data_IF_554977864396
#
_entry.id   IF_554977864396
#
_cell.length_a   1.000
_cell.length_b   1.000
_cell.length_c   1.000
_cell.angle_alpha   90.00
_cell.angle_beta   90.00
_cell.angle_gamma   90.00
#
_symmetry.space_group_name_H-M   'P 1'
#
loop_
_entity.id
_entity.type
_entity.pdbx_description
1 polymer ?
#
# COMPACT_ATOMS: atom_id res chain seq x y z
N UNK A 1 68.37 37.69 43.18
CA UNK A 1 68.09 35.97 42.95
C UNK A 1 66.74 35.42 43.72
N UNK A 2 66.97 35.02 44.59
CA UNK A 2 65.95 34.31 45.47
C UNK A 2 64.56 34.92 45.34
N UNK A 3 64.40 36.00 45.26
CA UNK A 3 63.30 36.78 45.60
C UNK A 3 62.50 36.86 43.60
N UNK A 4 63.00 37.00 42.89
CA UNK A 4 62.68 36.61 41.99
C UNK A 4 61.93 35.34 41.44
N UNK A 5 63.01 33.76 41.79
CA UNK A 5 62.64 32.48 41.62
C UNK A 5 61.33 32.50 42.10
N UNK A 6 60.91 32.86 43.11
CA UNK A 6 59.72 32.63 43.80
C UNK A 6 58.27 33.37 43.54
N UNK A 7 58.66 34.89 42.50
CA UNK A 7 58.13 35.40 41.63
C UNK A 7 57.48 34.48 40.46
N UNK A 8 58.57 33.99 39.92
CA UNK A 8 58.91 33.64 38.84
C UNK A 8 57.30 31.84 39.01
N UNK A 9 57.94 31.44 39.82
CA UNK A 9 57.33 30.38 40.64
C UNK A 9 55.37 30.51 40.84
N UNK A 10 55.16 31.36 41.37
CA UNK A 10 53.89 31.76 41.84
C UNK A 10 53.05 32.17 40.42
N UNK A 11 53.79 32.86 39.43
CA UNK A 11 53.35 33.39 38.34
C UNK A 11 52.96 31.80 37.95
N UNK A 12 53.77 31.24 37.45
CA UNK A 12 53.83 30.12 36.68
C UNK A 12 53.01 29.40 37.37
N UNK A 13 52.49 29.58 38.40
CA UNK A 13 51.73 27.90 39.28
C UNK A 13 50.19 28.92 39.23
N UNK A 14 50.28 30.56 38.72
CA UNK A 14 49.15 31.04 38.79
C UNK A 14 48.55 30.65 37.10
N UNK A 15 49.11 30.62 36.33
CA UNK A 15 48.82 30.28 35.08
C UNK A 15 48.66 28.81 34.88
N UNK A 16 49.19 28.14 35.61
CA UNK A 16 48.68 26.65 35.45
C UNK A 16 47.05 26.80 36.12
N UNK A 17 47.70 27.18 37.11
CA UNK A 17 45.48 26.77 37.26
C UNK A 17 44.65 27.83 36.77
N UNK A 18 45.26 28.44 36.27
CA UNK A 18 43.64 29.31 35.22
C UNK A 18 43.84 28.37 33.47
N UNK A 19 44.59 27.94 33.01
CA UNK A 19 44.54 27.22 32.13
C UNK A 19 43.68 25.77 32.35
N UNK A 20 44.01 25.16 33.45
CA UNK A 20 43.37 23.92 34.52
C UNK A 20 41.86 24.27 34.29
N UNK A 21 41.93 25.55 34.99
CA UNK A 21 40.01 26.09 34.81
C UNK A 21 39.27 26.21 34.05
N UNK A 22 39.76 26.91 32.78
CA UNK A 22 39.65 27.17 31.66
C UNK A 22 39.38 25.41 30.72
N UNK A 23 40.19 24.69 31.25
CA UNK A 23 40.21 23.73 30.14
C UNK A 23 39.15 22.68 30.57
N UNK A 24 39.33 22.78 32.30
CA UNK A 24 37.78 22.07 32.88
C UNK A 24 36.21 23.03 32.50
N UNK A 25 35.99 24.08 32.15
CA UNK A 25 35.10 24.16 31.57
C UNK A 25 34.73 24.31 30.50
N UNK A 26 35.36 24.38 29.26
CA UNK A 26 35.25 23.65 28.34
C UNK A 26 35.02 22.06 28.29
N UNK A 27 35.98 21.42 29.19
CA UNK A 27 35.72 19.87 29.19
C UNK A 27 33.97 19.84 29.38
N UNK A 28 33.75 20.27 30.47
CA UNK A 28 32.40 20.32 31.08
C UNK A 28 31.55 20.53 30.45
N UNK A 29 31.28 21.76 29.83
CA UNK A 29 30.41 22.27 28.47
C UNK A 29 30.45 21.48 27.40
N UNK A 30 31.38 20.76 27.08
CA UNK A 30 31.34 19.67 25.69
C UNK A 30 30.60 18.33 26.48
N UNK A 31 30.77 17.94 27.73
CA UNK A 31 30.41 16.92 28.28
C UNK A 31 28.99 16.76 28.24
N UNK A 32 28.22 18.05 28.45
CA UNK A 32 26.94 18.10 28.60
C UNK A 32 26.10 18.37 27.21
N UNK A 33 26.91 18.88 26.65
CA UNK A 33 26.33 19.01 24.96
C UNK A 33 26.13 17.42 24.08
N UNK A 34 26.86 16.81 24.65
CA UNK A 34 27.18 15.69 24.57
C UNK A 34 26.37 14.41 25.14
N UNK A 35 26.23 14.66 25.96
CA UNK A 35 25.19 13.86 26.93
C UNK A 35 23.67 14.39 26.48
N UNK A 36 23.55 15.83 25.93
CA UNK A 36 22.13 16.22 25.60
C UNK A 36 22.23 15.45 24.54
N UNK A 37 22.92 15.17 23.31
CA UNK A 37 22.72 14.76 21.98
C UNK A 37 22.72 13.38 21.97
N UNK A 38 23.22 12.56 23.04
CA UNK A 38 22.94 11.28 23.48
C UNK A 38 21.63 10.83 23.99
N UNK A 39 21.42 11.73 24.83
CA UNK A 39 20.28 11.49 25.57
C UNK A 39 18.77 12.26 24.00
N UNK A 40 19.19 12.93 23.45
CA UNK A 40 18.37 13.04 22.04
C UNK A 40 17.91 12.06 21.11
N UNK A 41 19.21 11.50 21.02
CA UNK A 41 19.70 10.32 20.14
C UNK A 41 19.10 8.98 20.73
N UNK A 42 19.27 8.76 22.07
CA UNK A 42 18.27 7.72 22.54
C UNK A 42 16.50 7.61 22.45
N UNK A 43 16.21 9.13 22.75
CA UNK A 43 14.98 9.29 22.49
C UNK A 43 14.25 9.01 20.83
N UNK A 44 14.78 9.44 19.84
CA UNK A 44 14.93 9.22 18.95
C UNK A 44 14.90 7.61 18.21
N UNK A 45 15.84 6.68 18.95
CA UNK A 45 15.61 5.37 18.72
C UNK A 45 14.62 4.79 19.53
N UNK A 46 14.41 5.13 20.78
CA UNK A 46 13.09 3.97 21.27
C UNK A 46 12.13 4.74 20.42
N UNK A 47 11.81 6.13 19.92
CA UNK A 47 10.46 6.38 19.18
C UNK A 47 10.45 5.41 17.95
N UNK A 48 11.92 5.03 17.14
CA UNK A 48 11.84 4.47 15.97
C UNK A 48 11.74 3.22 16.82
N UNK A 49 12.60 2.01 17.29
CA UNK A 49 11.79 1.24 17.68
C UNK A 49 10.01 1.18 18.42
N UNK A 50 9.51 2.14 18.92
CA UNK A 50 7.71 1.98 18.88
C UNK A 50 7.15 2.26 17.99
N UNK A 51 7.49 2.75 16.91
CA UNK A 51 7.19 2.99 15.50
C UNK A 51 7.92 1.31 14.70
N UNK A 52 8.97 0.70 14.69
CA UNK A 52 8.46 -0.40 13.66
C UNK A 52 8.50 -1.70 15.07
N UNK A 53 7.98 -1.47 16.04
CA UNK A 53 6.83 -2.52 16.57
C UNK A 53 5.59 -1.97 16.30
N UNK A 54 4.60 -1.19 16.10
CA UNK A 54 3.70 -0.65 15.80
C UNK A 54 3.55 -1.43 14.71
N UNK A 55 3.88 -0.68 13.63
CA UNK A 55 4.34 -1.27 12.09
C UNK A 55 4.28 -2.77 11.99
N UNK A 56 5.11 -3.19 12.74
CA UNK A 56 5.59 -4.54 12.34
C UNK A 56 3.87 -5.77 13.36
N UNK A 57 3.25 -4.65 14.36
CA UNK A 57 1.93 -5.27 14.94
C UNK A 57 1.15 -5.76 13.78
N UNK A 58 0.99 -4.23 13.20
CA UNK A 58 0.38 -4.01 12.27
C UNK A 58 -0.16 -4.61 10.80
N UNK A 59 1.13 -4.91 10.54
CA UNK A 59 1.57 -5.54 9.35
C UNK A 59 1.32 -7.10 9.58
N UNK A 60 1.45 -8.12 10.76
CA UNK A 60 0.77 -9.17 11.54
C UNK A 60 0.00 -9.16 11.57
N UNK A 61 -0.92 -8.77 12.00
CA UNK A 61 -2.55 -8.43 12.02
C UNK A 61 -2.80 -8.50 10.37
N UNK A 62 -2.61 -7.52 9.96
CA UNK A 62 -3.07 -7.81 8.57
C UNK A 62 -2.51 -9.04 7.56
N UNK A 63 -1.55 -9.60 7.65
CA UNK A 63 -1.18 -11.14 7.45
C UNK A 63 -1.70 -12.08 8.11
N UNK A 64 -2.00 -11.96 8.95
CA UNK A 64 -3.33 -12.70 10.11
C UNK A 64 -4.56 -12.92 9.35
N UNK A 65 -4.83 -11.90 9.29
CA UNK A 65 -6.13 -11.58 8.68
C UNK A 65 -6.12 -12.34 7.31
N UNK A 66 -5.55 -11.68 6.27
CA UNK A 66 -5.24 -11.88 5.30
C UNK A 66 -5.11 -13.86 4.96
N UNK A 67 -4.27 -14.73 5.91
CA UNK A 67 -4.38 -15.61 6.20
C UNK A 67 -5.92 -16.96 6.28
N UNK A 68 -6.56 -16.35 7.78
CA UNK A 68 -8.24 -16.26 7.64
C UNK A 68 -8.86 -16.03 6.91
N UNK A 69 -8.69 -14.80 5.82
CA UNK A 69 -9.47 -15.13 4.43
C UNK A 69 -8.91 -16.55 3.14
N UNK A 70 -7.95 -16.67 3.40
CA UNK A 70 -7.32 -17.59 2.48
C UNK A 70 -7.96 -19.25 2.94
N UNK A 71 -8.38 -19.24 4.47
CA UNK A 71 -8.61 -20.39 5.08
C UNK A 71 -9.78 -20.20 4.81
N UNK A 72 -10.52 -19.76 4.75
CA UNK A 72 -12.11 -19.54 4.41
C UNK A 72 -12.63 -19.67 2.81
N UNK A 73 -11.57 -19.16 2.06
CA UNK A 73 -11.58 -19.23 0.59
C UNK A 73 -11.67 -21.34 0.60
N UNK A 74 -10.80 -21.45 1.00
CA UNK A 74 -10.17 -22.62 1.30
C UNK A 74 -11.21 -23.96 1.10
N UNK A 75 -12.07 -23.55 2.21
CA UNK A 75 -13.23 -23.93 2.77
C UNK A 75 -13.92 -24.18 1.75
N UNK A 76 -14.30 -22.68 1.49
CA UNK A 76 -15.57 -22.88 0.16
C UNK A 76 -15.41 -23.72 -0.71
N UNK A 77 -13.79 -23.43 -1.40
CA UNK A 77 -13.66 -23.85 -2.84
C UNK A 77 -13.62 -26.01 -2.23
N UNK A 78 -13.38 -26.03 -1.56
CA UNK A 78 -13.51 -27.60 -0.95
C UNK A 78 -14.72 -28.08 -1.11
N UNK A 79 -15.61 -27.19 -0.07
CA UNK A 79 -17.10 -27.72 -0.55
C UNK A 79 -17.80 -27.29 -1.76
N UNK A 80 -17.28 -26.70 -2.78
CA UNK A 80 -17.67 -26.51 -4.45
C UNK A 80 -17.08 -27.85 -4.87
N UNK A 81 -16.12 -28.37 -4.76
CA UNK A 81 -15.55 -29.47 -5.40
C UNK A 81 -16.28 -30.63 -5.52
N UNK A 82 -16.65 -30.86 -3.82
CA UNK A 82 -17.33 -31.99 -3.27
C UNK A 82 -18.90 -32.38 -4.20
N UNK A 83 -19.33 -30.82 -3.78
CA UNK A 83 -20.76 -30.68 -4.71
C UNK A 83 -20.75 -30.66 -7.01
N UNK A 84 -19.32 -30.20 -7.26
CA UNK A 84 -18.99 -30.56 -8.21
C UNK A 84 -18.82 -32.35 -8.57
N UNK A 85 -18.07 -32.56 -7.80
CA UNK A 85 -17.78 -34.35 -7.94
C UNK A 85 -19.14 -34.96 -7.79
N UNK A 86 -20.02 -34.96 -7.19
CA UNK A 86 -21.41 -34.97 -7.13
C UNK A 86 -22.60 -34.96 -8.54
N UNK A 87 -22.04 -33.65 -8.81
CA UNK A 87 -23.13 -33.38 -10.68
C UNK A 87 -22.57 -33.83 -11.37
N UNK A 88 -20.86 -34.33 -11.19
CA UNK A 88 -20.42 -35.06 -12.34
C UNK A 88 -20.56 -36.68 -12.31
N UNK A 89 -21.57 -37.06 -11.13
CA UNK A 89 -21.42 -38.16 -11.06
C UNK A 89 -23.30 -38.46 -11.62
N UNK A 90 -24.37 -37.46 -11.04
CA UNK A 90 -25.56 -37.66 -11.83
C UNK A 90 -25.22 -37.23 -13.00
N UNK A 91 -24.62 -36.50 -13.54
CA UNK A 91 -24.49 -36.35 -15.04
C UNK A 91 -24.18 -37.72 -15.79
N UNK A 92 -22.75 -38.78 -14.97
CA UNK A 92 -22.30 -39.75 -15.43
C UNK A 92 -24.26 -40.98 -15.35
N UNK A 93 -24.79 -40.68 -14.17
CA UNK A 93 -25.93 -41.64 -13.99
C UNK A 93 -27.33 -41.50 -15.24
N UNK A 94 -26.97 -40.13 -15.44
CA UNK A 94 -27.99 -39.54 -16.68
C UNK A 94 -27.71 -40.04 -18.01
N UNK A 95 -26.39 -39.64 -18.16
CA UNK A 95 -25.62 -40.46 -19.36
C UNK A 95 -26.04 -41.84 -19.38
N UNK A 96 -25.83 -42.62 -18.84
CA UNK A 96 -26.17 -44.19 -18.13
C UNK A 96 -27.36 -44.38 -18.26
N UNK A 97 -28.64 -43.69 -17.96
CA UNK A 97 -29.87 -43.64 -18.19
C UNK A 97 -30.14 -43.74 -19.89
N UNK A 98 -29.72 -42.32 -20.59
CA UNK A 98 -30.17 -42.05 -21.99
C UNK A 98 -29.37 -43.36 -22.74
N UNK A 99 -28.29 -44.06 -22.45
CA UNK A 99 -27.33 -45.24 -23.28
C UNK A 99 -28.51 -46.11 -23.06
N UNK A 100 -28.92 -46.57 -21.64
CA UNK A 100 -29.68 -47.80 -21.66
C UNK A 100 -31.11 -47.83 -22.59
N UNK A 101 -31.36 -46.43 -22.34
CA UNK A 101 -33.11 -45.78 -23.16
C UNK A 101 -32.92 -46.16 -24.59
N UNK A 102 -31.42 -45.21 -24.81
CA UNK A 102 -31.75 -45.43 -26.39
C UNK A 102 -30.94 -46.95 -27.13
N UNK A 103 -30.49 -47.92 -26.07
CA UNK A 103 -30.42 -48.99 -26.16
C UNK A 103 -31.50 -50.14 -26.43
N UNK A 104 -32.51 -49.90 -25.62
CA UNK A 104 -34.04 -50.39 -25.23
C UNK A 104 -35.05 -49.55 -26.58
N UNK A 105 -34.78 -48.43 -26.96
CA UNK A 105 -35.27 -47.63 -27.98
C UNK A 105 -35.20 -48.46 -29.46
N UNK A 106 -33.80 -48.98 -29.76
CA UNK A 106 -33.19 -50.06 -31.01
C UNK A 106 -34.25 -51.25 -31.11
N UNK A 107 -34.68 -51.79 -30.05
CA UNK A 107 -35.46 -52.89 -29.90
C UNK A 107 -36.76 -52.64 -30.44
N UNK A 108 -37.16 -51.18 -30.18
CA UNK A 108 -39.06 -51.52 -30.18
C UNK A 108 -39.20 -50.65 -30.88
N UNK A 109 -39.12 -50.52 -32.42
CA UNK A 109 -39.57 -49.49 -33.48
C UNK A 109 -40.91 -49.49 -33.78
N UNK A 110 -41.51 -48.95 -33.06
CA UNK A 110 -43.49 -48.38 -33.23
C UNK A 110 -43.65 -46.26 -33.15
N UNK A 111 -44.11 -45.66 -33.45
CA UNK A 111 -43.66 -44.54 -33.94
C UNK A 111 -43.79 -43.59 -32.87
N UNK A 112 -42.78 -42.68 -32.50
CA UNK A 112 -42.59 -41.60 -31.49
C UNK A 112 -43.18 -40.53 -31.72
N UNK A 113 -44.02 -40.10 -32.39
CA UNK A 113 -44.31 -39.00 -32.93
C UNK A 113 -45.48 -38.09 -31.94
N UNK A 114 -45.81 -38.43 -31.47
CA UNK A 114 -47.02 -38.24 -30.29
C UNK A 114 -46.21 -37.80 -28.91
N UNK A 115 -45.21 -38.82 -28.36
CA UNK A 115 -44.42 -38.64 -26.80
C UNK A 115 -43.27 -37.52 -26.87
N UNK A 116 -43.10 -37.18 -28.59
CA UNK A 116 -41.84 -36.09 -28.70
C UNK A 116 -42.46 -34.70 -28.75
N UNK A 117 -44.02 -34.87 -29.54
CA UNK A 117 -44.43 -33.06 -29.27
C UNK A 117 -45.21 -33.32 -27.70
N UNK A 118 -45.47 -34.03 -26.96
CA UNK A 118 -45.51 -33.64 -25.36
C UNK A 118 -44.48 -33.44 -25.04
N UNK A 119 -43.25 -33.97 -24.89
CA UNK A 119 -42.05 -33.81 -24.32
C UNK A 119 -41.55 -32.03 -24.57
N UNK A 120 -41.59 -31.96 -26.37
CA UNK A 120 -41.04 -30.33 -26.55
C UNK A 120 -41.95 -29.59 -26.09
N UNK A 121 -43.28 -29.86 -25.62
CA UNK A 121 -44.41 -28.68 -24.97
C UNK A 121 -44.00 -28.54 -23.75
N UNK A 122 -43.99 -29.72 -22.96
CA UNK A 122 -43.53 -29.58 -21.57
C UNK A 122 -42.10 -29.00 -21.63
N UNK A 123 -41.00 -29.28 -22.25
CA UNK A 123 -40.02 -28.34 -22.13
C UNK A 123 -40.04 -26.91 -22.62
N UNK A 124 -41.05 -26.93 -23.24
CA UNK A 124 -41.38 -25.01 -24.02
C UNK A 124 -41.64 -24.68 -22.67
N UNK A 125 -43.02 -25.43 -21.95
CA UNK A 125 -43.37 -24.67 -20.52
C UNK A 125 -42.41 -24.14 -20.01
N UNK A 126 -41.64 -25.67 -19.25
CA UNK A 126 -40.53 -25.12 -18.59
C UNK A 126 -39.61 -23.82 -18.98
N UNK A 127 -39.40 -23.68 -20.06
CA UNK A 127 -38.35 -22.74 -20.48
C UNK A 127 -39.48 -21.55 -20.17
N UNK A 128 -40.83 -21.21 -20.75
CA UNK A 128 -41.70 -19.98 -20.49
C UNK A 128 -41.46 -19.85 -19.15
N UNK A 129 -41.58 -20.75 -18.21
CA UNK A 129 -41.39 -20.74 -16.75
C UNK A 129 -40.19 -20.02 -15.98
N UNK A 130 -39.24 -20.45 -16.71
CA UNK A 130 -37.64 -20.50 -16.45
C UNK A 130 -37.07 -18.96 -16.56
N UNK A 131 -37.81 -18.87 -18.24
CA UNK A 131 -38.23 -16.96 -18.77
C UNK A 131 -38.39 -15.66 -17.51
N UNK A 132 -40.44 -16.35 -17.13
CA UNK A 132 -40.80 -15.50 -16.10
C UNK A 132 -40.35 -15.47 -14.68
N UNK A 133 -39.22 -16.39 -14.36
CA UNK A 133 -38.47 -16.16 -13.10
C UNK A 133 -37.41 -15.35 -13.63
N UNK A 134 -36.49 -15.29 -14.65
CA UNK A 134 -35.39 -14.84 -15.23
C UNK A 134 -35.47 -13.13 -15.08
N UNK A 135 -37.03 -12.85 -15.62
CA UNK A 135 -37.65 -11.69 -15.60
C UNK A 135 -38.30 -10.67 -14.07
N UNK A 136 -38.67 -11.77 -13.31
CA UNK A 136 -38.31 -11.57 -11.80
C UNK A 136 -37.62 -11.33 -11.85
N UNK A 137 -36.78 -11.99 -11.35
CA UNK A 137 -35.20 -12.13 -10.80
C UNK A 137 -34.63 -10.38 -10.60
N UNK A 138 -34.39 -9.93 -12.66
CA UNK A 138 -34.06 -8.99 -13.54
C UNK A 138 -34.73 -8.22 -12.98
N UNK A 139 -35.92 -7.69 -12.46
CA UNK A 139 -36.99 -6.33 -12.04
C UNK A 139 -36.69 -6.23 -10.91
N UNK A 140 -36.20 -7.38 -9.56
CA UNK A 140 -35.65 -7.30 -8.33
C UNK A 140 -34.08 -6.62 -8.10
N UNK A 141 -32.98 -7.17 -9.21
CA UNK A 141 -31.81 -6.61 -9.52
C UNK A 141 -31.74 -4.93 -9.21
N UNK A 142 -32.92 -4.72 -10.24
CA UNK A 142 -32.87 -3.10 -10.83
C UNK A 142 -33.94 -2.34 -9.20
N UNK A 143 -34.48 -2.66 -8.74
CA UNK A 143 -34.96 -2.35 -7.59
C UNK A 143 -33.69 -2.27 -6.72
N UNK A 144 -33.27 -3.42 -6.33
CA UNK A 144 -32.08 -3.33 -5.09
C UNK A 144 -30.91 -2.15 -5.90
N UNK A 145 -30.72 -2.60 -7.13
CA UNK A 145 -29.99 -0.96 -7.69
C UNK A 145 -30.03 0.30 -7.11
N UNK A 146 -31.53 0.48 -7.28
CA UNK A 146 -32.27 1.74 -7.41
C UNK A 146 -32.40 2.81 -5.56
N UNK A 147 -32.92 0.87 -4.65
CA UNK A 147 -32.49 1.23 -3.65
C UNK A 147 -31.01 1.69 -2.87
N UNK A 148 -30.45 1.01 -3.42
CA UNK A 148 -28.54 1.03 -3.23
C UNK A 148 -28.43 2.85 -3.59
N UNK A 149 -28.69 2.97 -4.71
CA UNK A 149 -28.20 4.41 -5.51
C UNK A 149 -28.96 5.78 -4.67
N UNK A 150 -30.62 5.54 -4.16
CA UNK A 150 -31.24 6.68 -2.77
C UNK A 150 -30.41 6.66 -1.96
N UNK A 151 -29.56 5.57 -0.82
CA UNK A 151 -29.24 5.36 0.01
C UNK A 151 -27.74 5.88 -0.02
N UNK A 152 -27.29 6.12 -1.59
CA UNK A 152 -26.03 6.72 -1.71
C UNK A 152 -26.15 8.13 -1.63
N UNK A 153 -27.22 8.45 -2.45
CA UNK A 153 -27.65 10.06 -2.34
C UNK A 153 -27.85 10.14 -1.03
N UNK A 154 -28.40 9.30 0.27
CA UNK A 154 -28.70 9.74 1.26
C UNK A 154 -27.33 10.23 2.44
N UNK A 155 -26.60 9.65 2.29
CA UNK A 155 -24.86 9.19 2.48
C UNK A 155 -24.55 10.40 2.31
N UNK A 156 -24.75 11.03 1.11
CA UNK A 156 -23.83 12.28 0.27
C UNK A 156 -24.29 13.02 1.14
N UNK A 157 -25.55 13.35 1.25
CA UNK A 157 -26.60 14.52 1.89
C UNK A 157 -26.34 14.51 3.35
N UNK A 158 -26.22 13.58 3.79
CA UNK A 158 -26.14 13.74 4.84
C UNK A 158 -24.05 13.68 5.74
N UNK A 159 -23.66 13.77 4.99
CA UNK A 159 -22.04 14.04 4.69
C UNK A 159 -21.80 15.37 4.28
N UNK A 160 -22.58 15.75 3.55
CA UNK A 160 -22.56 17.63 3.46
C UNK A 160 -23.48 18.19 4.50
N UNK A 161 -23.98 17.92 4.79
CA UNK A 161 -24.68 18.25 5.99
C UNK A 161 -24.01 18.61 7.54
N UNK A 162 -23.53 17.26 7.77
CA UNK A 162 -22.21 17.56 8.67
C UNK A 162 -20.65 18.52 8.68
N UNK A 163 -20.66 18.65 6.80
CA UNK A 163 -19.33 19.33 7.07
C UNK A 163 -19.75 20.72 6.97
N UNK A 164 -21.18 20.72 7.20
CA UNK A 164 -21.64 22.46 6.97
C UNK A 164 -21.55 22.37 8.52
N UNK A 165 -22.04 21.42 8.94
CA UNK A 165 -22.01 22.27 10.67
C UNK A 165 -20.83 21.69 11.27
N UNK A 166 -19.81 21.37 10.68
CA UNK A 166 -18.45 21.36 11.15
C UNK A 166 -17.37 22.73 10.78
N UNK A 167 -17.98 23.55 9.78
CA UNK A 167 -17.38 24.33 9.10
C UNK A 167 -18.16 25.69 10.04
N UNK A 168 -19.48 25.41 10.41
CA UNK A 168 -20.61 26.34 11.31
C UNK A 168 -19.49 26.58 13.23
N UNK A 169 -19.26 24.97 12.95
CA UNK A 169 -18.28 25.19 14.65
C UNK A 169 -17.58 25.84 14.94
N UNK A 170 -16.56 26.03 12.94
CA UNK A 170 -15.20 26.18 13.48
C UNK A 170 -15.16 27.82 13.04
N UNK A 171 -15.77 28.59 12.67
CA UNK A 171 -16.63 30.04 12.45
C UNK A 171 -17.17 30.39 13.65
N UNK A 172 -16.96 29.94 14.74
CA UNK A 172 -17.57 31.08 15.98
C UNK A 172 -16.12 31.74 16.47
N UNK A 173 -16.83 32.67 16.61
CA UNK A 173 -15.25 33.81 17.00
C UNK A 173 -15.62 33.73 18.60
N UNK A 174 -14.29 33.65 19.19
CA UNK A 174 -13.58 33.85 20.64
C UNK A 174 -13.84 35.18 21.39
N UNK A 175 -15.23 35.11 21.73
CA UNK A 175 -15.67 35.91 22.48
C UNK A 175 -14.85 36.34 23.47
N UNK A 176 -14.21 37.24 23.30
CA UNK A 176 -13.18 38.30 24.09
C UNK A 176 -13.41 37.87 25.94
N UNK A 177 -12.19 37.89 26.20
CA UNK A 177 -11.81 38.03 27.94
C UNK A 177 -10.72 38.76 27.73
N UNK A 178 -10.35 40.47 27.75
CA UNK A 178 -9.38 41.00 27.81
C UNK A 178 -8.80 41.23 29.22
N UNK A 179 -7.73 41.11 29.34
CA UNK A 179 -6.81 41.78 30.72
C UNK A 179 -5.10 41.33 30.33
N UNK A 180 -4.92 42.87 29.32
CA UNK A 180 -3.64 44.05 29.43
C UNK A 180 -3.57 44.38 31.25
N UNK A 181 -2.76 45.03 31.90
CA UNK A 181 -1.52 45.82 30.45
C UNK A 181 -0.30 45.26 30.87
N UNK A 182 0.85 45.65 30.74
CA UNK A 182 1.37 46.85 30.03
C UNK A 182 2.75 46.91 29.65
N UNK A 183 2.84 47.64 28.88
CA UNK A 183 4.79 47.94 27.85
C UNK A 183 5.32 47.73 26.97
N UNK A 184 4.60 48.79 26.08
CA UNK A 184 5.60 49.45 24.86
C UNK A 184 7.07 49.04 24.81
N UNK A 185 7.49 49.77 23.53
CA UNK A 185 8.17 49.28 22.40
C UNK A 185 9.39 49.84 22.17
N UNK A 186 10.12 49.08 21.01
CA UNK A 186 10.88 49.65 19.73
C UNK A 186 11.22 48.99 18.56
N UNK A 187 10.45 48.84 17.35
CA UNK A 187 11.48 49.68 16.55
C UNK A 187 12.65 48.83 15.61
N UNK A 188 12.45 48.56 14.11
CA UNK A 188 13.63 48.79 12.91
C UNK A 188 14.78 47.66 13.11
N UNK A 189 14.96 46.89 12.19
CA UNK A 189 14.53 46.93 11.01
C UNK A 189 15.71 45.49 9.98
N UNK A 190 15.14 45.14 8.56
CA UNK A 190 15.63 43.69 8.04
C UNK A 190 17.40 44.39 7.39
N UNK A 191 18.30 43.28 7.40
CA UNK A 191 19.03 43.04 6.65
C UNK A 191 19.28 41.45 6.39
N UNK A 192 19.39 40.68 5.27
CA UNK A 192 19.77 40.75 3.75
C UNK A 192 21.01 40.46 3.79
N UNK A 193 21.46 39.36 2.90
CA UNK A 193 22.59 38.91 2.04
C UNK A 193 24.05 38.80 2.72
N UNK A 194 24.55 37.28 2.48
CA UNK A 194 24.59 36.75 1.58
C UNK A 194 26.05 36.23 1.31
N UNK A 195 26.25 34.94 0.49
CA UNK A 195 27.65 34.55 -0.14
C UNK A 195 28.09 32.97 0.53
N UNK A 196 27.70 32.01 -0.60
CA UNK A 196 28.67 31.53 -1.34
C UNK A 196 29.25 29.60 -0.94
N UNK A 197 29.29 28.94 -1.86
CA UNK A 197 30.10 28.06 -2.33
C UNK A 197 30.68 26.71 -1.48
N UNK A 198 30.24 25.97 -1.71
CA UNK A 198 31.13 24.11 -2.45
C UNK A 198 32.47 24.12 -2.47
N UNK A 199 33.19 22.99 -2.58
CA UNK A 199 33.12 21.42 -2.10
C UNK A 199 34.55 20.37 -2.20
N UNK A 200 33.98 19.56 -2.07
CA UNK A 200 35.11 18.64 -1.26
C UNK A 200 36.58 18.27 -0.76
N UNK A 201 37.28 17.02 -1.03
CA UNK A 201 37.56 16.11 -1.90
C UNK A 201 37.44 14.48 -1.50
N UNK A 202 37.28 13.40 -2.27
CA UNK A 202 37.33 12.29 -2.16
C UNK A 202 39.21 11.63 -1.70
N UNK A 203 39.19 11.28 -0.76
CA UNK A 203 40.55 10.14 -1.00
C UNK A 203 40.19 8.21 -1.65
N UNK A 204 40.83 7.91 -1.94
CA UNK A 204 40.76 6.22 -3.11
C UNK A 204 41.53 6.21 -2.55
N UNK A 205 41.84 4.39 -2.50
CA UNK A 205 42.58 3.31 -3.19
C UNK A 205 42.54 2.31 -1.77
N UNK A 206 42.61 0.80 -2.41
CA UNK A 206 42.75 -0.40 -1.28
C UNK A 206 44.04 -0.81 -1.65
N UNK A 207 44.22 -2.27 -2.05
CA UNK A 207 43.40 -3.46 -1.02
C UNK A 207 44.43 -4.96 -0.19
N UNK A 208 43.75 -5.36 0.44
CA UNK A 208 44.11 -7.18 0.35
C UNK A 208 44.01 -7.64 1.84
N UNK A 209 43.83 -9.41 2.00
CA UNK A 209 42.82 -9.88 1.44
C UNK A 209 42.12 -11.44 2.63
N UNK A 210 40.81 -11.64 2.40
CA UNK A 210 40.38 -12.56 2.37
C UNK A 210 40.23 -13.40 3.70
N UNK A 211 38.63 -13.08 4.52
CA UNK A 211 38.38 -14.99 4.48
C UNK A 211 36.55 -14.42 4.51
N UNK A 212 36.21 -15.61 4.66
CA UNK A 212 34.26 -15.47 4.54
C UNK A 212 33.94 -15.56 5.60
N UNK A 213 33.22 -13.67 5.65
CA UNK A 213 31.94 -13.84 6.37
C UNK A 213 30.94 -13.32 5.42
N UNK A 214 29.68 -14.19 5.76
CA UNK A 214 28.63 -14.01 5.38
C UNK A 214 27.89 -12.69 5.59
N UNK A 215 27.87 -11.45 4.67
CA UNK A 215 27.54 -10.60 4.75
C UNK A 215 26.00 -10.40 4.26
N UNK A 216 25.48 -9.95 5.43
CA UNK A 216 23.83 -9.45 5.83
C UNK A 216 23.23 -8.77 4.66
N UNK A 217 24.43 -7.73 4.71
CA UNK A 217 24.04 -6.56 3.75
C UNK A 217 23.66 -6.91 1.49
N UNK A 218 24.19 -8.22 1.55
CA UNK A 218 23.79 -9.27 0.23
C UNK A 218 22.49 -9.49 0.02
N UNK A 219 22.08 -10.09 0.96
CA UNK A 219 20.10 -10.74 0.94
C UNK A 219 19.37 -9.17 1.07
N UNK A 220 20.01 -7.86 1.70
CA UNK A 220 18.75 -6.87 1.04
C UNK A 220 19.03 -6.39 0.32
N UNK A 221 20.04 -6.46 -0.61
CA UNK A 221 20.68 -5.43 -2.06
C UNK A 221 19.85 -6.89 -2.78
N UNK A 222 19.40 -8.10 -2.56
CA UNK A 222 18.45 -9.35 -3.05
C UNK A 222 17.35 -8.60 -3.24
N UNK A 223 16.54 -8.25 -2.19
CA UNK A 223 15.34 -8.31 -1.79
C UNK A 223 15.34 -6.66 -2.82
N UNK A 224 15.70 -5.62 -3.31
CA UNK A 224 16.01 -4.89 -3.60
C UNK A 224 16.03 -4.52 -5.07
N UNK A 225 16.85 -5.82 -5.65
CA UNK A 225 17.22 -5.99 -7.29
C UNK A 225 16.58 -7.21 -7.45
N UNK A 226 15.18 -7.64 -7.16
CA UNK A 226 14.63 -9.08 -7.79
C UNK A 226 14.54 -8.01 -9.32
N UNK A 227 15.41 -8.90 -10.26
CA UNK A 227 15.43 -8.68 -12.01
C UNK A 227 14.39 -8.18 -12.19
N UNK A 228 14.02 -7.16 -12.81
CA UNK A 228 12.91 -6.32 -13.40
C UNK A 228 12.65 -7.50 -14.63
N UNK A 229 11.79 -8.26 -14.76
CA UNK A 229 11.50 -8.78 -15.91
C UNK A 229 11.70 -8.04 -17.34
N UNK A 230 12.63 -8.51 -18.03
CA UNK A 230 12.75 -7.83 -19.03
C UNK A 230 11.70 -8.53 -20.29
N UNK A 231 11.35 -7.28 -20.97
CA UNK A 231 10.33 -7.36 -21.66
C UNK A 231 10.30 -8.27 -22.64
N UNK A 232 11.83 -8.69 -22.98
CA UNK A 232 11.98 -10.14 -23.98
C UNK A 232 11.32 -11.54 -23.04
N UNK A 233 11.22 -11.49 -22.07
CA UNK A 233 11.01 -12.66 -22.05
C UNK A 233 9.38 -13.18 -21.58
N UNK A 234 8.83 -11.82 -21.84
CA UNK A 234 6.97 -12.34 -21.94
C UNK A 234 6.56 -12.74 -23.66
N UNK A 235 5.55 -13.07 -22.97
CA UNK A 235 4.65 -13.57 -24.83
C UNK A 235 4.55 -12.44 -25.26
N UNK A 236 4.90 -12.50 -26.76
CA UNK A 236 4.78 -11.31 -27.36
C UNK A 236 3.34 -10.12 -27.50
N UNK A 237 1.91 -10.99 -26.80
CA UNK A 237 0.40 -10.39 -26.73
C UNK A 237 0.42 -9.83 -25.80
N UNK A 238 1.56 -10.03 -24.70
CA UNK A 238 1.44 -9.42 -23.38
C UNK A 238 2.43 -8.07 -23.64
N UNK A 239 3.78 -8.27 -24.25
CA UNK A 239 4.46 -7.39 -24.43
C UNK A 239 4.02 -5.54 -25.31
N UNK A 240 3.01 -6.77 -26.08
CA UNK A 240 2.03 -5.54 -26.59
C UNK A 240 1.15 -4.88 -26.24
N UNK A 241 0.38 -5.49 -24.85
CA UNK A 241 -0.69 -4.67 -24.29
C UNK A 241 0.07 -4.15 -23.22
N UNK A 242 1.73 -4.49 -22.62
CA UNK A 242 2.17 -3.32 -21.85
C UNK A 242 2.72 -2.17 -22.78
N UNK A 243 3.13 -2.17 -23.81
CA UNK A 243 3.80 -1.28 -24.77
C UNK A 243 2.59 0.02 -24.84
N UNK A 244 1.30 -0.73 -24.90
CA UNK A 244 0.57 0.14 -25.41
C UNK A 244 -0.14 1.12 -23.99
N UNK A 245 0.30 0.14 -23.04
CA UNK A 245 -0.22 0.95 -21.81
C UNK A 245 0.46 2.09 -20.93
N UNK A 246 1.77 1.79 -21.65
CA UNK A 246 3.43 2.77 -21.77
C UNK A 246 2.87 3.86 -22.56
N UNK A 247 2.67 3.39 -23.29
CA UNK A 247 2.36 4.76 -24.73
C UNK A 247 0.96 5.80 -24.18
N UNK A 248 -0.16 4.94 -23.77
CA UNK A 248 -1.13 5.69 -22.98
C UNK A 248 -0.98 6.22 -22.01
N UNK A 249 0.20 6.20 -21.24
CA UNK A 249 0.44 7.29 -19.79
C UNK A 249 1.38 7.99 -20.76
N UNK A 250 2.29 7.80 -21.66
CA UNK A 250 3.38 8.93 -21.73
C UNK A 250 2.21 10.44 -23.21
N UNK A 251 1.19 9.51 -23.59
CA UNK A 251 -0.07 10.50 -24.30
C UNK A 251 -0.90 11.20 -22.90
N UNK A 252 -0.36 11.38 -21.39
CA UNK A 252 -0.89 12.09 -20.54
C UNK A 252 -2.27 11.53 -20.07
N UNK A 253 -2.46 9.92 -21.00
CA UNK A 253 -3.71 9.73 -20.69
C UNK A 253 -4.07 9.04 -19.10
N UNK A 254 -5.16 8.97 -18.58
CA UNK A 254 -5.17 8.89 -16.78
C UNK A 254 -5.28 7.40 -16.60
N UNK A 255 -4.97 7.07 -15.76
CA UNK A 255 -4.92 5.25 -15.25
C UNK A 255 -6.90 4.71 -15.06
N UNK A 256 -7.32 5.72 -14.98
CA UNK A 256 -8.86 5.74 -15.26
C UNK A 256 -9.49 5.34 -16.70
N UNK A 257 -8.85 5.72 -17.36
CA UNK A 257 -9.09 6.16 -18.64
C UNK A 257 -8.67 5.00 -19.72
N UNK A 258 -7.63 4.91 -19.09
CA UNK A 258 -6.75 3.45 -19.47
C UNK A 258 -7.24 2.09 -19.52
N UNK A 259 -7.60 2.04 -18.01
CA UNK A 259 -8.23 1.13 -17.45
C UNK A 259 -9.40 0.50 -18.04
N UNK A 260 -10.25 1.70 -18.57
CA UNK A 260 -11.50 1.37 -19.27
C UNK A 260 -11.37 0.57 -20.61
N UNK A 261 -10.56 1.42 -21.42
CA UNK A 261 -9.77 1.43 -22.95
C UNK A 261 -9.81 -0.01 -23.12
N UNK A 262 -8.72 -0.70 -21.89
CA UNK A 262 -8.26 -1.83 -22.47
C UNK A 262 -8.72 -3.05 -22.10
N UNK A 263 -9.96 -2.17 -20.82
CA UNK A 263 -10.98 -3.84 -20.05
C UNK A 263 -10.04 -4.08 -19.08
N UNK A 264 -8.86 -3.58 -18.46
CA UNK A 264 -8.34 -4.07 -17.69
C UNK A 264 -8.39 -3.01 -15.76
N UNK A 265 -8.00 -3.66 -15.19
CA UNK A 265 -7.97 -3.05 -13.56
C UNK A 265 -7.21 -2.33 -13.27
N UNK A 266 -7.29 -0.56 -12.74
CA UNK A 266 -7.07 -0.02 -12.25
C UNK A 266 -5.54 -0.20 -11.65
N UNK A 267 -5.21 -1.71 -10.44
CA UNK A 267 -4.89 -2.12 -9.85
C UNK A 267 -3.61 -2.26 -11.11
N UNK A 268 -4.30 -3.15 -11.75
CA UNK A 268 -3.09 -4.07 -12.91
C UNK A 268 -1.86 -2.89 -13.68
N UNK A 269 -3.14 -2.09 -14.39
CA UNK A 269 -2.16 -0.87 -14.90
C UNK A 269 -1.23 -0.47 -14.38
N UNK A 270 -1.87 -0.42 -12.80
CA UNK A 270 -0.48 1.02 -11.88
C UNK A 270 0.66 -0.15 -11.76
N UNK A 271 0.56 -1.64 -11.56
CA UNK A 271 1.40 -2.86 -11.41
C UNK A 271 2.51 -2.55 -12.74
N UNK A 272 2.06 -2.53 -14.24
CA UNK A 272 2.17 -2.27 -15.63
C UNK A 272 3.46 -1.37 -15.33
N UNK A 273 2.72 -0.19 -15.11
CA UNK A 273 4.09 1.22 -15.10
C UNK A 273 4.93 1.04 -14.37
N UNK A 274 4.43 0.41 -12.69
CA UNK A 274 5.48 0.13 -11.73
C UNK A 274 7.07 -0.91 -12.22
N UNK A 275 6.42 -1.94 -12.59
CA UNK A 275 7.18 -3.00 -13.49
C UNK A 275 7.72 -2.79 -14.61
N UNK A 276 7.36 -2.04 -15.43
CA UNK A 276 7.85 -1.98 -16.89
C UNK A 276 8.07 -0.56 -17.30
N UNK A 277 8.03 0.47 -16.68
CA UNK A 277 8.50 2.24 -16.81
C UNK A 277 10.01 2.02 -16.49
N UNK A 278 10.59 1.77 -17.86
CA UNK A 278 11.95 1.95 -17.82
C UNK A 278 12.92 3.08 -17.64
N UNK A 279 12.38 4.39 -17.89
CA UNK A 279 12.22 5.89 -17.68
C UNK A 279 12.45 6.04 -16.25
N UNK A 280 12.02 5.39 -15.28
CA UNK A 280 12.38 5.87 -13.53
C UNK A 280 13.62 5.85 -13.43
N UNK A 281 14.71 4.78 -14.09
CA UNK A 281 16.01 4.08 -13.72
C UNK A 281 17.02 4.85 -14.50
N UNK A 282 16.92 6.21 -15.02
CA UNK A 282 17.93 6.96 -15.33
C UNK A 282 18.23 8.23 -14.10
#
# INVERSE_FOLDING_TARGET
MMWTAIQLLTCVTIVLAVVFLVGKRIGQRRFIKMQEEMKALEKAFNQLLEQMELVSGHNLQVLDNKTQELRELLNVADKKCLYATDLMKEVDDMKRRLQNQNRTADVSASPPAVSELKLRRELQDQMDAANGRMESIDSHIRKLEQEQEELFQQILSLKKSSLAIERAMQDRPATFDSCHPAGEPACAAPLADDIADQPAPRVEVPPAPENPTLDSSAVITRIRHRERPAIANLDPLQAEIIHQVLDLCDQGVSIPQIARQMKMSKTEIELMIKFYDMRKAV
#
